data_IF_312605364981
#
_entry.id   IF_312605364981
#
_cell.length_a   1.000
_cell.length_b   1.000
_cell.length_c   1.000
_cell.angle_alpha   90.00
_cell.angle_beta   90.00
_cell.angle_gamma   90.00
#
_symmetry.space_group_name_H-M   'P 1'
#
loop_
_entity.id
_entity.type
_entity.pdbx_description
1 polymer ?
#
# COMPACT_ATOMS: atom_id res chain seq x y z
N UNK A 1 9.84 7.24 9.32
CA UNK A 1 10.64 5.86 8.81
C UNK A 1 11.19 5.12 9.18
N UNK A 2 12.35 5.47 10.26
CA UNK A 2 12.86 4.52 11.18
C UNK A 2 12.32 3.45 11.91
N UNK A 3 11.19 4.15 12.43
CA UNK A 3 10.25 3.05 13.01
C UNK A 3 9.52 1.47 12.78
N UNK A 4 8.82 2.33 11.34
CA UNK A 4 8.51 1.78 10.19
C UNK A 4 9.05 0.50 9.55
N UNK A 5 10.51 1.07 9.07
CA UNK A 5 11.60 0.04 9.14
C UNK A 5 11.61 -1.10 10.06
N UNK A 6 11.62 -1.10 11.31
CA UNK A 6 12.03 -1.46 12.58
C UNK A 6 10.46 -2.55 12.82
N UNK A 7 9.83 -2.40 12.43
CA UNK A 7 8.26 -3.32 12.53
C UNK A 7 8.12 -3.76 11.53
N UNK A 8 8.22 -3.72 10.25
CA UNK A 8 7.80 -4.10 8.58
C UNK A 8 8.84 -5.60 8.96
N UNK A 9 8.54 -6.38 8.35
CA UNK A 9 9.34 -7.67 8.25
C UNK A 9 9.54 -7.72 6.54
N UNK A 10 9.48 -6.47 5.87
CA UNK A 10 9.95 -6.59 4.40
C UNK A 10 9.94 -5.18 3.83
N UNK A 11 10.65 -4.55 3.08
CA UNK A 11 10.71 -3.62 2.25
C UNK A 11 9.08 -3.03 1.97
N UNK A 12 8.65 -1.94 1.93
CA UNK A 12 7.56 -2.06 0.63
C UNK A 12 7.79 -1.82 -0.20
N UNK A 13 8.68 -1.65 -1.15
CA UNK A 13 8.73 -2.03 -2.74
C UNK A 13 8.20 -0.32 -2.96
N UNK A 14 7.22 -0.22 -4.22
CA UNK A 14 6.53 0.98 -5.00
C UNK A 14 5.23 1.49 -3.51
N UNK A 15 4.94 0.82 -2.77
CA UNK A 15 4.04 0.98 -1.42
C UNK A 15 4.16 2.20 -0.95
N UNK A 16 3.16 2.87 -0.89
CA UNK A 16 3.54 4.51 -0.41
C UNK A 16 4.98 5.26 -0.81
N UNK A 17 5.51 4.64 -2.00
CA UNK A 17 6.44 5.96 -2.97
C UNK A 17 5.56 6.67 -3.96
N UNK A 18 6.01 7.10 -5.53
CA UNK A 18 5.61 7.88 -6.36
C UNK A 18 5.94 6.98 -7.91
N UNK A 19 4.78 7.08 -8.52
CA UNK A 19 4.51 6.64 -9.94
C UNK A 19 4.38 8.17 -10.39
N UNK A 20 5.08 8.46 -11.58
CA UNK A 20 4.67 9.63 -12.35
C UNK A 20 5.72 9.58 -13.46
N UNK A 21 5.65 10.73 -14.32
CA UNK A 21 6.96 11.39 -15.02
C UNK A 21 7.19 12.45 -15.18
N UNK A 22 8.59 12.68 -15.83
CA UNK A 22 9.40 14.04 -15.71
C UNK A 22 9.66 13.71 -17.40
N UNK A 23 9.80 15.50 -17.65
CA UNK A 23 10.15 15.47 -19.30
C UNK A 23 11.87 16.26 -19.33
N UNK A 24 12.14 16.55 -20.44
CA UNK A 24 13.19 16.79 -20.59
C UNK A 24 13.14 18.91 -20.94
N UNK A 25 11.59 18.97 -20.53
CA UNK A 25 11.20 20.84 -20.60
C UNK A 25 11.28 20.53 -19.09
N UNK A 26 11.03 19.87 -17.80
CA UNK A 26 10.77 20.41 -16.44
C UNK A 26 9.34 20.24 -16.46
N UNK A 27 8.80 19.11 -16.87
CA UNK A 27 7.23 19.31 -16.70
C UNK A 27 7.29 17.75 -16.00
N UNK A 28 6.63 17.70 -14.80
CA UNK A 28 6.44 16.51 -13.53
C UNK A 28 5.28 16.47 -13.39
N UNK A 29 4.65 15.01 -13.09
CA UNK A 29 3.44 14.73 -12.80
C UNK A 29 3.57 13.67 -12.04
N UNK A 30 3.26 13.24 -10.70
CA UNK A 30 3.41 12.32 -9.71
C UNK A 30 2.34 12.39 -8.65
N UNK A 31 2.21 11.02 -8.51
CA UNK A 31 1.36 10.16 -7.42
C UNK A 31 1.33 9.86 -5.92
N UNK A 32 1.19 8.93 -5.50
CA UNK A 32 1.21 8.07 -4.51
C UNK A 32 1.30 7.02 -4.81
N UNK A 33 1.82 6.07 -4.83
CA UNK A 33 1.46 4.41 -5.18
C UNK A 33 0.55 3.70 -3.63
N UNK A 34 -0.29 4.28 -3.60
CA UNK A 34 -1.43 3.35 -2.81
C UNK A 34 -2.41 2.63 -3.61
N UNK A 35 -2.70 2.22 -3.48
CA UNK A 35 -4.48 1.34 -4.16
C UNK A 35 -3.37 0.84 -5.77
N UNK A 36 -2.34 0.14 -5.24
CA UNK A 36 -1.22 -0.30 -6.11
C UNK A 36 -0.89 -1.23 -5.99
N UNK A 37 -0.77 -2.66 -6.88
CA UNK A 37 -0.52 -3.68 -6.72
C UNK A 37 0.69 -4.03 -8.18
N UNK A 38 1.76 -4.99 -7.14
CA UNK A 38 2.69 -5.24 -7.98
C UNK A 38 3.00 -6.68 -8.46
N UNK A 39 2.67 -7.28 -9.80
CA UNK A 39 2.63 -8.57 -10.22
C UNK A 39 4.33 -8.80 -10.80
N UNK A 40 4.76 -10.00 -9.75
CA UNK A 40 6.24 -10.34 -10.12
C UNK A 40 6.00 -12.11 -9.66
N UNK A 41 6.85 -12.83 -10.57
CA UNK A 41 6.94 -14.55 -10.23
C UNK A 41 5.85 -15.18 -10.05
N UNK A 42 4.21 -15.12 -10.83
CA UNK A 42 3.08 -15.38 -10.55
C UNK A 42 2.75 -14.62 -8.97
N UNK A 43 3.07 -14.09 -8.38
CA UNK A 43 2.46 -13.36 -7.30
C UNK A 43 2.13 -12.26 -7.54
N UNK A 44 1.00 -11.73 -6.48
CA UNK A 44 0.83 -10.06 -6.50
C UNK A 44 0.89 -10.18 -5.48
N UNK A 45 1.84 -8.65 -5.39
CA UNK A 45 2.16 -8.45 -3.42
C UNK A 45 1.14 -6.30 -3.67
N UNK A 46 0.55 -6.35 -2.50
CA UNK A 46 -0.08 -5.03 -2.47
C UNK A 46 0.37 -4.17 -0.70
N UNK A 47 0.09 -3.50 -0.99
CA UNK A 47 0.89 -2.96 0.40
C UNK A 47 -1.02 -2.24 0.84
N UNK A 48 -1.45 -2.16 2.26
CA UNK A 48 -2.18 -1.74 2.66
C UNK A 48 -2.03 -1.34 4.05
N UNK A 49 -2.62 -0.06 4.52
CA UNK A 49 -2.35 0.16 6.59
C UNK A 49 -2.71 1.70 6.11
N UNK A 50 -2.62 2.15 7.86
CA UNK A 50 -3.48 3.40 8.59
C UNK A 50 -2.24 4.30 8.66
N UNK A 51 -2.78 5.53 9.05
CA UNK A 51 -1.83 6.46 10.05
C UNK A 51 -2.33 5.94 11.66
N UNK A 52 -1.58 5.98 12.03
CA UNK A 52 -1.46 5.52 13.82
C UNK A 52 -1.59 6.79 14.25
N UNK A 53 -1.98 7.20 15.05
CA UNK A 53 -2.12 8.51 16.02
C UNK A 53 -2.79 7.81 17.56
N UNK A 54 -2.32 9.00 18.57
CA UNK A 54 -2.20 8.49 19.84
C UNK A 54 -3.77 8.02 20.33
N UNK A 55 -5.02 8.11 19.90
CA UNK A 55 -6.04 8.00 20.09
C UNK A 55 -6.51 6.79 18.90
N UNK A 56 -5.61 5.71 17.92
CA UNK A 56 -6.06 4.99 17.31
C UNK A 56 -6.22 3.68 18.71
N UNK A 57 -7.32 2.93 17.74
CA UNK A 57 -7.80 1.53 18.05
C UNK A 57 -7.21 0.77 17.03
N UNK A 58 -6.31 -0.22 17.81
CA UNK A 58 -5.46 -1.22 16.87
C UNK A 58 -6.55 -2.13 15.98
N UNK A 59 -7.78 -2.34 16.82
CA UNK A 59 -9.17 -3.35 15.91
C UNK A 59 -9.07 -2.31 14.89
N UNK A 60 -9.69 -0.65 15.39
CA UNK A 60 -10.07 0.06 13.55
C UNK A 60 -9.37 -0.45 13.07
N UNK A 61 -7.82 0.26 13.32
CA UNK A 61 -7.25 0.53 12.01
C UNK A 61 -6.82 -1.12 11.27
N UNK A 62 -7.06 -2.02 11.55
CA UNK A 62 -6.59 -3.26 11.26
C UNK A 62 -7.88 -3.19 10.03
N UNK A 63 -9.44 -3.09 10.29
CA UNK A 63 -11.06 -2.86 9.60
C UNK A 63 -10.40 -2.39 8.66
N UNK A 64 -9.95 -0.83 8.80
CA UNK A 64 -9.45 -0.01 7.78
C UNK A 64 -8.69 -0.81 6.81
N UNK A 65 -7.71 -1.08 7.48
CA UNK A 65 -6.65 -1.41 6.30
C UNK A 65 -7.28 -3.08 5.88
N UNK A 66 -7.92 -4.05 6.03
CA UNK A 66 -8.45 -4.81 5.51
C UNK A 66 -10.30 -4.36 4.30
N UNK A 67 -10.44 -2.85 4.98
CA UNK A 67 -11.18 -2.44 4.10
C UNK A 67 -10.58 -2.00 2.48
N UNK A 68 -9.38 -1.36 2.83
CA UNK A 68 -8.40 -1.00 1.98
C UNK A 68 -8.11 -2.33 0.71
N UNK A 69 -7.41 -3.04 1.53
CA UNK A 69 -7.37 -4.38 0.66
C UNK A 69 -8.16 -4.89 0.28
N UNK A 70 -9.87 -4.84 0.46
CA UNK A 70 -10.95 -5.61 0.27
C UNK A 70 -10.80 -5.72 -1.80
N UNK A 71 -10.57 -4.44 -2.32
CA UNK A 71 -10.74 -3.72 -3.96
C UNK A 71 -10.01 -4.58 -4.44
N UNK A 72 -8.61 -5.14 -3.95
CA UNK A 72 -7.69 -6.03 -4.97
C UNK A 72 -8.21 -7.67 -4.95
N UNK A 73 -8.64 -8.15 -3.96
CA UNK A 73 -9.35 -9.13 -3.77
C UNK A 73 -10.52 -9.76 -4.54
N UNK A 74 -11.48 -8.79 -4.59
CA UNK A 74 -12.59 -8.65 -5.62
C UNK A 74 -11.80 -9.11 -6.72
N UNK A 75 -11.57 -7.59 -7.27
CA UNK A 75 -10.68 -7.55 -8.35
C UNK A 75 -10.03 -9.22 -9.14
N UNK A 76 -9.32 -10.13 -8.16
CA UNK A 76 -8.61 -11.00 -8.38
C UNK A 76 -9.42 -12.38 -8.31
N UNK A 77 -10.94 -11.89 -7.82
CA UNK A 77 -12.09 -13.09 -7.42
C UNK A 77 -11.37 -13.92 -6.13
N UNK A 78 -10.63 -13.54 -5.40
CA UNK A 78 -10.04 -13.84 -3.80
C UNK A 78 -11.08 -13.42 -3.20
N UNK A 79 -11.21 -13.85 -1.97
CA UNK A 79 -11.92 -13.86 -0.65
C UNK A 79 -10.75 -12.88 0.22
N UNK A 80 -10.96 -12.29 0.96
CA UNK A 80 -10.56 -11.52 2.14
C UNK A 80 -10.27 -12.50 2.78
N UNK A 81 -8.61 -12.91 3.39
CA UNK A 81 -9.07 -14.17 4.86
C UNK A 81 -9.21 -13.20 5.91
N UNK A 82 -10.01 -14.20 6.84
CA UNK A 82 -10.46 -13.29 8.05
C UNK A 82 -8.87 -13.30 9.19
#
# INVERSE_FOLDING_TARGET
MQIIREVELSGRGPYTGSIGYFTGRGDMDFNIAIRTAVWQDDQVHFGCGGGIVIDSDAGEELAEARLKARSFFESFGGELPC
#
